data_IF_923568360186
#
_entry.id   IF_923568360186
#
_cell.length_a   1.000
_cell.length_b   1.000
_cell.length_c   1.000
_cell.angle_alpha   90.00
_cell.angle_beta   90.00
_cell.angle_gamma   90.00
#
_symmetry.space_group_name_H-M   'P 1'
#
loop_
_entity.id
_entity.type
_entity.pdbx_description
1 polymer ?
#
# COMPACT_ATOMS: atom_id res chain seq x y z
N UNK A 1 0.55 -13.91 19.46
CA UNK A 1 -0.40 -13.24 19.01
C UNK A 1 0.00 -11.86 18.83
N UNK A 2 0.96 -11.46 17.52
CA UNK A 2 1.18 -10.32 17.42
C UNK A 2 -0.08 -9.31 17.69
N UNK A 3 0.24 -8.04 18.17
CA UNK A 3 -0.29 -7.13 18.57
C UNK A 3 -1.98 -6.90 17.79
N UNK A 4 -3.14 -7.01 18.47
CA UNK A 4 -4.07 -7.24 17.73
C UNK A 4 -4.47 -5.82 16.46
N UNK A 5 -3.53 -5.61 15.11
CA UNK A 5 -3.38 -4.52 14.26
C UNK A 5 -4.46 -4.72 13.65
N UNK A 6 -5.57 -3.97 12.96
CA UNK A 6 -6.22 -4.30 12.28
C UNK A 6 -5.95 -4.42 10.78
N UNK A 7 -7.01 -5.38 10.12
CA UNK A 7 -6.21 -5.77 8.96
C UNK A 7 -6.89 -4.66 7.84
N UNK A 8 -6.11 -3.31 7.81
CA UNK A 8 -6.89 -2.24 7.71
C UNK A 8 -6.17 -1.80 6.25
N UNK A 9 -6.14 -1.73 4.92
CA UNK A 9 -5.59 -1.16 4.01
C UNK A 9 -4.27 0.29 3.78
N UNK A 10 -4.55 0.78 5.30
CA UNK A 10 -3.54 1.93 5.85
C UNK A 10 -2.51 1.16 7.05
N UNK A 11 -2.73 -0.01 7.35
CA UNK A 11 -1.61 -0.96 8.15
C UNK A 11 -1.13 -2.15 7.46
N UNK A 12 -1.69 -2.22 6.30
CA UNK A 12 -0.97 -3.54 5.06
C UNK A 12 -0.13 -3.18 4.43
N UNK A 13 1.42 -3.87 4.97
CA UNK A 13 2.46 -3.35 3.29
C UNK A 13 3.05 -4.85 3.43
N UNK A 14 3.41 -4.85 2.12
CA UNK A 14 4.13 -6.26 1.70
C UNK A 14 5.35 -6.05 2.24
N UNK A 15 6.02 -7.52 2.87
CA UNK A 15 7.09 -7.71 3.32
C UNK A 15 7.80 -9.24 2.58
N UNK A 16 9.19 -9.60 2.49
CA UNK A 16 9.57 -10.55 2.69
C UNK A 16 9.54 -11.10 3.54
N UNK A 17 9.35 -12.71 3.95
CA UNK A 17 9.79 -13.75 4.83
C UNK A 17 10.96 -12.90 5.91
N UNK A 18 12.28 -12.79 5.62
CA UNK A 18 13.32 -12.51 6.35
C UNK A 18 12.68 -11.17 7.00
N UNK A 19 12.21 -10.31 5.82
CA UNK A 19 12.06 -8.78 6.83
C UNK A 19 10.70 -8.65 7.68
N UNK A 20 9.52 -9.76 7.17
CA UNK A 20 8.70 -9.77 8.34
C UNK A 20 9.09 -10.46 9.75
N UNK A 21 10.10 -11.30 9.60
CA UNK A 21 10.69 -11.93 10.72
C UNK A 21 11.21 -11.01 11.91
N UNK A 22 11.96 -10.11 10.82
CA UNK A 22 12.54 -9.28 11.60
C UNK A 22 11.68 -8.19 12.05
N UNK A 23 10.96 -7.31 11.48
CA UNK A 23 9.88 -6.99 12.24
C UNK A 23 8.98 -7.45 13.00
N UNK A 24 8.25 -8.70 12.92
CA UNK A 24 7.64 -9.40 13.97
C UNK A 24 6.54 -8.59 14.29
N UNK A 25 6.82 -8.33 16.39
CA UNK A 25 5.78 -7.59 16.64
C UNK A 25 6.17 -6.59 17.00
N UNK A 26 7.46 -5.72 16.10
CA UNK A 26 7.79 -4.47 16.62
C UNK A 26 6.68 -3.22 14.94
N UNK A 27 7.04 -2.33 15.59
CA UNK A 27 6.45 -1.42 14.34
C UNK A 27 7.62 -1.11 13.43
N UNK A 28 7.62 -0.78 12.45
CA UNK A 28 8.82 -0.13 11.36
C UNK A 28 9.72 0.67 12.06
N UNK A 29 9.14 1.67 12.67
CA UNK A 29 10.14 2.46 13.16
C UNK A 29 11.09 1.95 14.42
N UNK A 30 10.40 0.94 15.37
CA UNK A 30 11.25 0.55 16.22
C UNK A 30 11.49 -0.67 15.74
N UNK A 31 11.76 -1.54 14.36
CA UNK A 31 12.57 -2.01 13.67
C UNK A 31 13.14 -1.76 12.81
N UNK A 32 13.44 0.08 12.77
CA UNK A 32 14.38 0.69 11.60
C UNK A 32 14.32 0.31 10.53
N UNK A 33 13.05 -0.24 9.80
CA UNK A 33 12.42 -0.82 8.16
C UNK A 33 11.64 0.47 8.32
N UNK A 34 12.33 1.66 7.40
CA UNK A 34 11.49 2.62 6.57
C UNK A 34 10.59 1.96 5.90
N UNK A 35 9.21 2.78 5.82
CA UNK A 35 8.02 2.45 4.81
C UNK A 35 8.87 2.57 3.07
N UNK A 36 8.92 1.77 2.36
CA UNK A 36 9.26 2.60 0.03
C UNK A 36 8.12 3.21 0.10
N UNK A 37 6.22 2.70 0.52
CA UNK A 37 5.56 3.44 0.09
C UNK A 37 4.58 3.42 1.21
N UNK A 38 4.00 4.67 1.62
CA UNK A 38 2.69 4.57 2.55
C UNK A 38 1.43 3.98 2.11
N UNK A 39 0.82 2.98 3.06
CA UNK A 39 0.06 2.11 2.50
C UNK A 39 -1.17 3.08 2.63
N UNK A 40 -1.97 3.10 1.88
CA UNK A 40 -3.09 3.67 1.45
C UNK A 40 -4.12 2.76 0.73
N UNK A 41 -5.45 2.80 0.95
CA UNK A 41 -6.53 2.66 -0.25
C UNK A 41 -6.59 3.38 -1.19
N UNK A 42 -6.88 2.64 -2.53
CA UNK A 42 -6.69 3.03 -3.85
C UNK A 42 -8.48 2.93 -3.63
N UNK A 43 -8.23 3.95 -5.12
CA UNK A 43 -9.92 4.24 -5.32
C UNK A 43 -9.97 3.31 -6.64
N UNK A 44 -11.11 2.83 -7.14
CA UNK A 44 -11.30 2.22 -8.12
C UNK A 44 -10.46 2.04 -8.99
N UNK A 45 -10.22 3.35 -9.99
CA UNK A 45 -9.12 3.75 -11.14
C UNK A 45 -7.76 3.67 -10.89
N UNK A 46 -7.32 3.84 -9.80
CA UNK A 46 -5.95 3.64 -8.67
C UNK A 46 -6.15 1.58 -8.66
N UNK A 47 -7.05 0.83 -8.32
CA UNK A 47 -7.34 -0.33 -8.07
C UNK A 47 -6.98 -0.82 -9.50
N UNK A 48 -7.68 -0.66 -10.65
CA UNK A 48 -7.68 -1.49 -12.06
C UNK A 48 -6.50 -0.92 -12.64
N UNK A 49 -5.93 0.18 -11.90
CA UNK A 49 -4.77 0.52 -12.64
C UNK A 49 -3.23 -0.12 -12.06
N UNK A 50 -3.60 -0.68 -11.02
CA UNK A 50 -2.86 -1.51 -9.89
C UNK A 50 -3.01 -3.22 -10.02
N UNK A 51 -3.78 -3.43 -10.14
CA UNK A 51 -4.54 -4.85 -10.16
C UNK A 51 -3.52 -5.85 -11.63
N UNK A 52 -2.77 -4.98 -12.51
CA UNK A 52 -2.00 -5.60 -13.75
C UNK A 52 -3.02 -6.52 -14.24
N UNK A 53 -4.60 -6.42 -14.86
CA UNK A 53 -4.91 -6.93 -15.61
C UNK A 53 -5.02 -6.15 -17.14
N UNK A 54 -4.80 -7.05 -18.30
CA UNK A 54 -4.22 -6.56 -19.30
C UNK A 54 -4.94 -5.21 -19.59
N UNK A 55 -4.84 -4.08 -19.58
CA UNK A 55 -5.19 -2.97 -19.45
C UNK A 55 -3.87 -2.13 -20.65
N UNK A 56 -4.68 -1.98 -22.07
CA UNK A 56 -4.00 -1.07 -23.22
C UNK A 56 -3.51 -0.33 -22.13
N UNK A 57 -2.45 0.21 -23.40
CA UNK A 57 -1.77 1.31 -22.95
C UNK A 57 -2.61 2.81 -22.86
N UNK A 58 -3.10 3.04 -23.26
CA UNK A 58 -4.10 4.09 -24.02
C UNK A 58 -5.04 4.36 -23.17
N UNK A 59 -5.38 3.11 -21.92
CA UNK A 59 -6.02 2.59 -20.74
C UNK A 59 -5.32 3.16 -19.23
N UNK A 60 -4.35 2.64 -19.54
CA UNK A 60 -3.48 3.41 -18.13
C UNK A 60 -3.47 4.47 -18.35
N UNK A 61 -3.15 5.64 -19.36
CA UNK A 61 -3.17 6.94 -19.34
C UNK A 61 -4.39 7.57 -18.56
N UNK A 62 -5.51 7.27 -19.57
CA UNK A 62 -6.76 7.78 -18.74
C UNK A 62 -7.25 6.99 -17.00
N UNK A 63 -6.73 6.58 -16.78
CA UNK A 63 -7.00 5.90 -15.56
C UNK A 63 -6.10 6.83 -14.38
N UNK A 64 -4.98 7.17 -15.14
CA UNK A 64 -4.07 7.80 -14.21
C UNK A 64 -4.40 9.26 -13.91
N UNK A 65 -5.06 9.82 -14.80
CA UNK A 65 -6.11 11.17 -14.73
C UNK A 65 -6.97 11.18 -13.24
N UNK A 66 -7.31 10.17 -13.27
CA UNK A 66 -8.32 10.20 -12.54
C UNK A 66 -7.97 9.31 -10.85
N UNK A 67 -6.60 10.07 -10.64
CA UNK A 67 -6.03 9.73 -9.23
C UNK A 67 -6.01 10.71 -8.19
N UNK A 68 -7.32 10.72 -7.88
CA UNK A 68 -7.91 12.07 -7.15
C UNK A 68 -8.38 11.29 -5.61
N UNK A 69 -7.75 10.78 -5.22
CA UNK A 69 -7.54 10.16 -3.72
C UNK A 69 -7.43 10.69 -2.83
N UNK A 70 -8.16 10.97 -1.90
CA UNK A 70 -8.11 11.85 -0.64
C UNK A 70 -7.48 10.95 0.33
N UNK A 71 -6.11 11.50 0.77
CA UNK A 71 -5.18 10.91 1.39
C UNK A 71 -5.07 11.38 2.70
N UNK A 72 -4.96 10.60 3.84
CA UNK A 72 -5.27 11.14 4.84
C UNK A 72 -3.52 12.07 5.57
N UNK A 73 -2.22 11.57 4.74
CA UNK A 73 -1.17 11.74 4.99
C UNK A 73 -0.76 13.22 3.76
N UNK A 74 -1.55 13.45 2.80
CA UNK A 74 -1.26 14.86 1.76
C UNK A 74 -1.75 15.54 2.22
N UNK A 75 -2.12 15.80 3.77
CA UNK A 75 -2.29 17.39 4.61
C UNK A 75 -1.38 17.68 5.14
#
# INVERSE_FOLDING_TARGET
ASRCAKNEWENVVAACKRCNWLKDCRTPEEASMPLLAVPFRPNAYEWHFLAKDRVLADQMEYLSTQFRADRQWAH
#
